data_IF_504081235602
#
_entry.id   IF_504081235602
#
_cell.length_a   1.000
_cell.length_b   1.000
_cell.length_c   1.000
_cell.angle_alpha   90.00
_cell.angle_beta   90.00
_cell.angle_gamma   90.00
#
_symmetry.space_group_name_H-M   'P 1'
#
loop_
_entity.id
_entity.type
_entity.pdbx_description
1 polymer ?
#
# COMPACT_ATOMS: atom_id res chain seq x y z
N UNK A 1 -2.00 -14.27 14.71
CA UNK A 1 -2.94 -13.61 14.60
C UNK A 1 -3.13 -12.50 13.83
N UNK A 2 -4.45 -12.85 12.98
CA UNK A 2 -4.61 -11.78 11.41
C UNK A 2 -4.09 -10.27 11.62
N UNK A 3 -3.86 -9.64 12.66
CA UNK A 3 -2.64 -9.06 12.90
C UNK A 3 -1.17 -8.98 12.75
N UNK A 4 -0.94 -9.96 12.91
CA UNK A 4 0.66 -10.20 12.42
C UNK A 4 0.90 -10.23 10.59
N UNK A 5 -0.52 -11.01 9.95
CA UNK A 5 -0.42 -10.94 8.57
C UNK A 5 -0.87 -9.56 8.12
N UNK A 6 -1.85 -8.89 8.88
CA UNK A 6 -1.81 -7.19 8.22
C UNK A 6 -0.49 -6.57 8.42
N UNK A 7 0.33 -7.00 9.31
CA UNK A 7 1.66 -6.01 9.60
C UNK A 7 3.16 -6.51 8.90
N UNK A 8 3.24 -8.07 8.57
CA UNK A 8 3.94 -8.10 7.49
C UNK A 8 3.93 -7.65 5.81
N UNK A 9 2.20 -7.66 5.95
CA UNK A 9 1.50 -7.05 4.28
C UNK A 9 2.04 -5.89 4.70
N UNK A 10 1.93 -4.60 5.73
CA UNK A 10 2.24 -3.10 5.30
C UNK A 10 3.23 -3.21 5.59
N UNK A 11 4.05 -3.86 6.17
CA UNK A 11 6.01 -4.06 6.31
C UNK A 11 6.32 -3.89 4.98
N UNK A 12 5.77 -5.07 4.04
CA UNK A 12 6.56 -5.35 2.93
C UNK A 12 5.99 -4.00 1.75
N UNK A 13 4.99 -3.55 1.64
CA UNK A 13 4.38 -2.66 1.07
C UNK A 13 5.12 -1.32 1.20
N UNK A 14 5.55 -0.98 2.66
CA UNK A 14 6.57 0.09 2.81
C UNK A 14 7.83 -0.07 2.46
N UNK A 15 8.47 -1.17 2.78
CA UNK A 15 9.68 -1.86 2.03
C UNK A 15 10.11 -1.78 0.86
N UNK A 16 9.27 -2.23 -0.02
CA UNK A 16 8.83 -2.01 -1.44
C UNK A 16 8.92 -0.91 -2.03
N UNK A 17 7.61 0.01 -2.06
CA UNK A 17 6.95 0.74 -2.26
C UNK A 17 7.59 2.56 -1.48
N UNK A 18 7.29 2.47 -0.32
CA UNK A 18 7.25 3.71 0.64
C UNK A 18 8.72 4.04 0.81
N UNK A 19 9.59 3.84 0.95
CA UNK A 19 10.74 3.71 1.75
C UNK A 19 11.98 3.90 0.82
N UNK A 20 11.86 3.50 -0.01
CA UNK A 20 13.17 3.65 -1.21
C UNK A 20 12.50 4.96 -1.71
N UNK A 21 11.38 5.96 -1.62
CA UNK A 21 10.99 7.27 -2.46
C UNK A 21 10.83 7.86 -0.87
N UNK A 22 10.89 7.44 -0.04
CA UNK A 22 10.96 8.11 1.03
C UNK A 22 11.47 9.80 0.80
N UNK A 23 11.08 11.17 1.19
CA UNK A 23 11.80 12.22 0.57
C UNK A 23 12.17 12.05 -1.39
N UNK A 24 11.94 11.33 -1.83
CA UNK A 24 12.92 11.15 -2.79
C UNK A 24 12.34 11.29 -3.85
N UNK A 25 11.31 11.76 -4.20
CA UNK A 25 10.04 11.43 -5.09
C UNK A 25 10.11 12.61 -5.87
N UNK A 26 10.24 12.28 -7.42
CA UNK A 26 10.63 13.03 -8.48
C UNK A 26 9.32 13.67 -9.29
N UNK A 27 9.63 14.43 -10.24
CA UNK A 27 8.67 15.49 -10.76
C UNK A 27 7.68 14.24 -11.10
N UNK A 28 6.22 14.38 -11.24
CA UNK A 28 5.44 13.39 -12.05
C UNK A 28 5.16 12.05 -11.07
N UNK A 29 5.81 12.13 -10.06
CA UNK A 29 5.42 10.73 -9.28
C UNK A 29 4.63 11.07 -8.05
N UNK A 30 4.08 12.63 -8.42
CA UNK A 30 2.80 12.99 -7.68
C UNK A 30 1.48 13.22 -8.47
N UNK A 31 0.43 12.54 -8.32
CA UNK A 31 -0.64 12.98 -9.05
C UNK A 31 -1.70 14.06 -7.77
N UNK A 32 -2.67 14.88 -8.38
CA UNK A 32 -3.79 15.38 -7.71
C UNK A 32 -4.86 14.24 -8.17
N UNK A 33 -5.50 13.65 -7.63
CA UNK A 33 -6.79 12.86 -8.14
C UNK A 33 -8.27 13.52 -7.61
N UNK A 34 -7.84 14.79 -6.80
CA UNK A 34 -9.12 15.87 -6.81
C UNK A 34 -8.67 17.29 -6.19
N UNK A 35 -9.37 17.95 -6.16
CA UNK A 35 -8.89 19.46 -5.34
C UNK A 35 -8.31 19.60 -4.38
N UNK A 36 -7.20 19.42 -3.98
CA UNK A 36 -6.19 19.52 -3.05
C UNK A 36 -6.39 18.24 -2.03
N UNK A 37 -6.60 17.28 -3.32
CA UNK A 37 -6.25 15.93 -2.39
C UNK A 37 -5.31 15.11 -3.69
N UNK A 38 -3.91 14.90 -3.22
CA UNK A 38 -2.94 14.00 -4.04
C UNK A 38 -2.54 12.95 -3.61
N UNK A 39 -2.24 11.52 -4.47
CA UNK A 39 -1.63 10.56 -4.12
C UNK A 39 -0.18 10.43 -5.11
N UNK A 40 0.81 9.64 -4.61
CA UNK A 40 1.93 9.50 -4.95
C UNK A 40 2.25 8.05 -5.68
N UNK A 41 3.01 8.03 -6.80
CA UNK A 41 3.12 6.53 -7.27
C UNK A 41 4.00 5.43 -6.29
N UNK A 42 4.11 5.66 -5.10
CA UNK A 42 4.41 5.06 -3.78
C UNK A 42 2.93 4.84 -2.86
N UNK A 43 2.16 5.52 -3.42
CA UNK A 43 0.92 5.08 -2.48
C UNK A 43 -0.10 3.67 -3.64
N UNK A 44 0.27 4.70 -5.01
CA UNK A 44 -0.36 3.31 -5.67
C UNK A 44 0.33 1.99 -5.72
N UNK A 45 1.45 1.71 -5.94
CA UNK A 45 2.02 0.84 -5.49
C UNK A 45 1.87 -0.22 -4.48
N UNK A 46 1.74 0.66 -3.11
CA UNK A 46 1.60 0.22 -2.14
C UNK A 46 0.22 -0.50 -2.53
N UNK A 47 -0.94 0.48 -2.66
CA UNK A 47 -2.27 -0.50 -2.56
C UNK A 47 -2.20 -1.50 -3.72
N UNK A 48 -1.36 -1.84 -4.48
CA UNK A 48 -1.54 -2.90 -6.11
C UNK A 48 -0.53 -4.09 -4.96
N UNK A 49 0.33 -3.82 -4.11
CA UNK A 49 0.76 -5.09 -2.98
C UNK A 49 -0.12 -5.29 -1.97
N UNK A 50 -1.08 -4.58 -1.39
CA UNK A 50 -1.49 -4.76 0.02
C UNK A 50 -3.23 -5.65 -0.35
N UNK A 51 -3.58 -5.09 -1.43
CA UNK A 51 -4.92 -5.26 -1.99
C UNK A 51 -5.15 -7.05 -2.18
N UNK A 52 -4.54 -7.59 -3.01
CA UNK A 52 -4.67 -8.59 -3.01
C UNK A 52 -4.48 -9.88 -1.63
N UNK A 53 -3.72 -9.34 -1.38
CA UNK A 53 -3.22 -10.05 0.09
C UNK A 53 -4.42 -10.19 0.92
N UNK A 54 -4.45 -8.59 1.18
CA UNK A 54 -5.71 -7.82 1.88
C UNK A 54 -7.16 -8.71 1.82
N UNK A 55 -7.58 -8.95 0.80
CA UNK A 55 -8.84 -9.74 -0.02
C UNK A 55 -8.71 -10.92 0.48
N UNK A 56 -7.36 -11.80 0.56
CA UNK A 56 -7.87 -13.28 0.93
C UNK A 56 -7.44 -13.44 2.03
N UNK A 57 -6.64 -12.91 3.51
CA UNK A 57 -6.99 -12.40 4.32
C UNK A 57 -8.36 -12.05 5.14
N UNK A 58 -8.97 -11.51 4.71
CA UNK A 58 -10.51 -11.05 5.25
C UNK A 58 -11.35 -12.30 4.79
N UNK A 59 -11.16 -13.05 3.18
CA UNK A 59 -12.09 -14.11 2.82
C UNK A 59 -11.53 -15.30 3.64
N UNK A 60 -10.19 -15.68 3.92
CA UNK A 60 -10.07 -17.07 4.89
C UNK A 60 -11.10 -16.51 6.73
N UNK A 61 -10.67 -15.25 7.00
CA UNK A 61 -11.65 -15.57 8.38
C UNK A 61 -13.04 -15.13 7.74
N UNK A 62 -14.00 -14.94 6.84
CA UNK A 62 -15.43 -14.55 6.59
C UNK A 62 -15.64 -16.23 6.26
N UNK A 63 -14.89 -16.98 5.60
CA UNK A 63 -15.37 -18.30 4.85
C UNK A 63 -15.00 -19.22 5.49
N UNK A 64 -14.35 -19.30 6.82
CA UNK A 64 -13.61 -20.14 7.88
C UNK A 64 -14.24 -20.35 8.77
#
# INVERSE_FOLDING_TARGET
MWIDQVTEMLTDAAEIAILPRFRALADGEVAEKSPGEVATVADREAEELISPTCWNTARSLLLG
#
